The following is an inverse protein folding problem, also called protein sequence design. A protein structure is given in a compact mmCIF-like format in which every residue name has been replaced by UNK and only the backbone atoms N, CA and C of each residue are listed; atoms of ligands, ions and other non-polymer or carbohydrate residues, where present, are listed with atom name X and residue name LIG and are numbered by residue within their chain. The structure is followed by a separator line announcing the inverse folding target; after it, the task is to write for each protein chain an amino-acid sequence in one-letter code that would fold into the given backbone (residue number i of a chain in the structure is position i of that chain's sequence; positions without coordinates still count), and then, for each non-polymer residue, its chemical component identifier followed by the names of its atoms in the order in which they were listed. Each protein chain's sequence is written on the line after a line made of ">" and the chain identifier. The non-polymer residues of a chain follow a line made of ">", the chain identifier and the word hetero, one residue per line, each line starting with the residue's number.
data_IF_580206494131
#
_entry.id   IF_580206494131
#
_cell.length_a   1.000
_cell.length_b   1.000
_cell.length_c   1.000
_cell.angle_alpha   90.00
_cell.angle_beta   90.00
_cell.angle_gamma   90.00
#
_symmetry.space_group_name_H-M   'P 1'
#
loop_
_entity.id
_entity.type
_entity.pdbx_description
1 polymer ?
#
# COMPACT_ATOMS: atom_id res chain seq x y z
N UNK A 1 71.74 -27.74 1.23
CA UNK A 1 70.95 -27.05 1.15
C UNK A 1 69.49 -27.31 -0.83
N UNK A 2 68.42 -28.05 0.18
CA UNK A 2 67.78 -28.16 -0.59
C UNK A 2 66.35 -27.75 -0.49
N UNK A 3 66.62 -27.20 -1.85
CA UNK A 3 65.15 -26.39 -2.06
C UNK A 3 64.18 -27.49 -2.31
N UNK A 4 62.56 -27.55 -1.44
CA UNK A 4 61.85 -28.19 -2.06
C UNK A 4 60.93 -27.56 -3.46
N UNK A 5 60.55 -28.38 -4.41
CA UNK A 5 59.73 -27.88 -5.90
C UNK A 5 58.55 -26.89 -4.52
N UNK A 6 58.64 -25.87 -5.97
CA UNK A 6 57.22 -25.30 -5.89
C UNK A 6 55.99 -26.22 -6.39
N UNK A 7 55.06 -26.59 -5.46
CA UNK A 7 53.84 -27.37 -5.69
C UNK A 7 53.21 -25.83 -6.81
N UNK A 8 52.70 -26.73 -7.86
CA UNK A 8 51.89 -26.24 -8.43
C UNK A 8 50.36 -25.91 -8.02
N UNK A 9 49.95 -24.46 -7.77
CA UNK A 9 48.59 -24.51 -7.34
C UNK A 9 47.54 -24.45 -8.84
N UNK A 10 46.73 -25.79 -8.34
CA UNK A 10 46.07 -26.17 -9.76
C UNK A 10 45.31 -25.07 -8.98
N UNK A 11 44.90 -24.21 -10.08
CA UNK A 11 43.51 -23.01 -9.61
C UNK A 11 42.36 -24.07 -10.33
N UNK A 12 41.70 -24.89 -9.13
CA UNK A 12 40.39 -25.48 -9.67
C UNK A 12 39.36 -24.28 -10.34
N UNK A 13 39.24 -24.23 -11.28
CA UNK A 13 37.96 -23.41 -11.93
C UNK A 13 36.68 -23.94 -11.41
N UNK A 14 35.83 -23.81 -10.64
CA UNK A 14 34.84 -24.52 -10.57
C UNK A 14 33.73 -23.91 -11.46
N UNK A 15 33.82 -24.63 -12.35
CA UNK A 15 32.36 -24.21 -13.69
C UNK A 15 30.78 -24.79 -13.44
N UNK A 16 31.12 -24.77 -12.10
CA UNK A 16 29.42 -25.50 -11.31
C UNK A 16 28.22 -23.91 -11.26
N UNK A 17 28.71 -22.91 -11.84
CA UNK A 17 27.74 -21.86 -11.70
C UNK A 17 26.62 -21.51 -12.61
N UNK A 18 26.57 -22.11 -13.92
CA UNK A 18 25.39 -21.61 -14.55
C UNK A 18 24.26 -22.15 -14.71
N UNK A 19 23.78 -23.25 -13.92
CA UNK A 19 22.27 -23.71 -13.53
C UNK A 19 21.42 -23.31 -12.40
N UNK A 20 21.83 -22.33 -11.94
CA UNK A 20 21.05 -22.01 -10.65
C UNK A 20 20.18 -20.45 -11.39
N UNK A 21 21.29 -19.54 -12.27
CA UNK A 21 20.57 -18.51 -12.31
C UNK A 21 19.44 -19.39 -14.01
N UNK A 22 19.77 -19.75 -14.73
CA UNK A 22 18.94 -19.97 -15.47
C UNK A 22 17.63 -20.88 -14.98
N UNK A 23 17.29 -21.74 -13.66
CA UNK A 23 16.54 -22.14 -13.12
C UNK A 23 15.49 -20.77 -12.60
N UNK A 24 16.31 -19.64 -12.18
CA UNK A 24 15.88 -18.83 -11.70
C UNK A 24 15.03 -17.86 -12.90
N UNK A 25 15.54 -17.85 -13.94
CA UNK A 25 14.60 -16.98 -15.10
C UNK A 25 13.92 -17.53 -15.43
N UNK A 26 13.98 -19.34 -15.73
CA UNK A 26 12.82 -20.08 -15.67
C UNK A 26 11.53 -19.90 -15.15
N UNK A 27 11.86 -20.16 -13.92
CA UNK A 27 10.31 -19.93 -12.72
C UNK A 27 9.78 -18.49 -13.28
N UNK A 28 10.28 -16.80 -13.53
CA UNK A 28 10.38 -16.02 -13.32
C UNK A 28 9.05 -16.06 -14.40
N UNK A 29 9.87 -16.88 -15.27
CA UNK A 29 8.79 -16.51 -16.87
C UNK A 29 8.03 -17.07 -16.69
N UNK A 30 7.88 -18.27 -16.14
CA UNK A 30 6.61 -19.17 -15.98
C UNK A 30 5.54 -18.41 -15.35
N UNK A 31 5.77 -17.82 -14.19
CA UNK A 31 4.86 -16.65 -13.39
C UNK A 31 4.27 -15.82 -13.80
N UNK A 32 5.34 -15.17 -15.06
CA UNK A 32 4.70 -14.31 -16.20
C UNK A 32 4.01 -14.92 -17.10
N UNK A 33 3.83 -15.91 -17.48
CA UNK A 33 2.91 -16.64 -18.45
C UNK A 33 1.57 -16.63 -17.53
N UNK A 34 1.80 -17.63 -16.64
CA UNK A 34 0.31 -17.80 -15.66
C UNK A 34 -0.21 -16.58 -15.08
N UNK A 35 0.56 -15.66 -14.90
CA UNK A 35 -0.49 -14.29 -14.13
C UNK A 35 -0.60 -13.09 -15.65
N UNK A 36 0.06 -13.17 -17.24
CA UNK A 36 -0.34 -12.71 -18.20
C UNK A 36 -1.59 -13.33 -18.94
N UNK A 37 -1.70 -14.99 -18.75
CA UNK A 37 -3.22 -14.88 -19.47
C UNK A 37 -4.10 -14.87 -19.20
N UNK A 38 -4.47 -14.23 -17.69
CA UNK A 38 -5.77 -13.64 -17.48
C UNK A 38 -6.06 -12.60 -17.84
N UNK A 39 -4.95 -11.95 -18.01
CA UNK A 39 -5.06 -10.54 -18.05
C UNK A 39 -5.08 -10.27 -19.91
N UNK A 40 -4.41 -10.80 -20.30
CA UNK A 40 -4.53 -10.89 -22.11
C UNK A 40 -5.80 -11.24 -22.53
N UNK A 41 -6.92 -12.65 -21.69
CA UNK A 41 -8.24 -12.99 -21.81
C UNK A 41 -9.19 -11.78 -21.51
N UNK A 42 -9.11 -10.82 -20.60
CA UNK A 42 -9.96 -9.39 -20.15
C UNK A 42 -9.49 -8.23 -21.20
N UNK A 43 -8.00 -8.35 -22.02
CA UNK A 43 -8.33 -7.34 -22.86
C UNK A 43 -8.90 -7.65 -24.48
N UNK A 44 -8.72 -8.91 -24.64
CA UNK A 44 -9.36 -9.63 -26.27
C UNK A 44 -11.44 -9.39 -25.50
N UNK A 45 -12.02 -10.16 -24.62
CA UNK A 45 -12.67 -9.70 -24.02
C UNK A 45 -13.22 -8.31 -24.43
N UNK A 46 -12.51 -7.30 -23.61
CA UNK A 46 -13.03 -6.09 -23.52
C UNK A 46 -12.78 -5.51 -25.05
N UNK A 47 -11.70 -5.73 -25.98
CA UNK A 47 -11.57 -5.14 -27.14
C UNK A 47 -12.98 -5.58 -28.29
N UNK A 48 -13.54 -6.62 -27.57
CA UNK A 48 -15.18 -7.22 -28.46
C UNK A 48 -15.99 -6.66 -27.77
N UNK A 49 -15.81 -6.08 -26.76
CA UNK A 49 -17.22 -5.70 -26.06
C UNK A 49 -17.55 -4.35 -27.00
N UNK A 50 -15.89 -3.50 -26.53
CA UNK A 50 -15.96 -2.32 -27.11
C UNK A 50 -16.38 -1.98 -28.93
N UNK A 51 -16.12 -3.11 -29.61
CA UNK A 51 -16.55 -2.88 -31.32
C UNK A 51 -17.90 -3.39 -30.97
N UNK A 52 -18.76 -4.14 -30.22
CA UNK A 52 -20.04 -4.67 -30.40
C UNK A 52 -20.86 -2.80 -29.81
N UNK A 53 -20.29 -2.23 -28.71
CA UNK A 53 -20.95 -1.24 -28.23
C UNK A 53 -21.01 -0.45 -29.38
N UNK A 54 -19.97 -0.07 -30.15
CA UNK A 54 -19.88 0.72 -30.86
C UNK A 54 -20.73 0.43 -32.45
N UNK A 55 -21.21 -0.61 -32.59
CA UNK A 55 -22.16 -1.49 -33.76
C UNK A 55 -23.46 -0.60 -33.19
N UNK A 56 -23.81 -1.08 -32.45
CA UNK A 56 -25.18 -1.05 -31.37
C UNK A 56 -25.48 0.34 -31.04
N UNK A 57 -24.76 1.43 -31.38
CA UNK A 57 -24.78 2.41 -30.78
C UNK A 57 -25.39 3.49 -32.09
N UNK A 58 -24.61 2.80 -33.62
CA UNK A 58 -25.20 3.43 -34.70
C UNK A 58 -26.00 2.85 -35.18
N UNK A 59 -26.54 1.79 -35.26
CA UNK A 59 -27.92 1.15 -34.98
C UNK A 59 -28.51 1.94 -34.52
N UNK A 60 -28.38 2.38 -32.96
CA UNK A 60 -29.45 2.85 -32.22
C UNK A 60 -29.95 4.42 -32.28
N UNK A 61 -28.53 4.99 -33.07
CA UNK A 61 -28.68 6.17 -33.96
C UNK A 61 -29.39 6.22 -35.21
N UNK A 62 -29.20 5.13 -36.17
CA UNK A 62 -29.77 5.26 -37.56
C UNK A 62 -31.48 4.39 -37.24
N UNK A 63 -31.64 3.83 -35.90
CA UNK A 63 -33.47 3.79 -36.29
C UNK A 63 -34.02 4.86 -35.23
N UNK A 64 -33.42 5.97 -34.61
CA UNK A 64 -33.83 6.94 -34.42
C UNK A 64 -33.89 7.95 -34.62
N UNK A 65 -33.36 8.09 -35.92
CA UNK A 65 -32.77 8.85 -37.31
C UNK A 65 -33.98 8.78 -37.78
N UNK A 66 -34.06 7.31 -38.86
CA UNK A 66 -35.17 6.64 -39.96
C UNK A 66 -36.65 6.75 -39.05
N UNK A 67 -36.50 6.69 -37.80
CA UNK A 67 -37.93 6.74 -37.30
C UNK A 67 -38.55 8.55 -37.14
N UNK A 68 -37.86 9.28 -37.07
CA UNK A 68 -38.14 10.90 -37.16
C UNK A 68 -37.80 11.57 -38.38
N UNK A 69 -37.26 11.05 -39.38
CA UNK A 69 -37.36 11.90 -40.64
C UNK A 69 -38.28 11.74 -41.58
N UNK A 70 -39.38 10.85 -41.38
CA UNK A 70 -40.32 11.40 -41.65
C UNK A 70 -41.23 12.34 -41.47
N UNK A 71 -40.89 12.94 -40.35
CA UNK A 71 -42.28 13.47 -39.23
C UNK A 71 -42.09 14.92 -40.02
N UNK A 72 -43.53 15.44 -40.59
CA UNK A 72 -43.10 16.85 -40.60
C UNK A 72 -42.85 17.37 -39.58
N UNK A 73 -42.05 18.26 -39.02
CA UNK A 73 -42.05 19.13 -37.80
C UNK A 73 -42.47 20.84 -38.11
N UNK A 74 -43.54 21.11 -37.25
CA UNK A 74 -44.11 22.30 -37.44
C UNK A 74 -43.98 23.33 -35.80
N UNK A 75 -43.60 22.71 -35.43
CA UNK A 75 -42.84 23.28 -33.47
C UNK A 75 -42.01 22.44 -32.89
N UNK A 76 -40.98 23.49 -32.62
CA UNK A 76 -39.87 23.05 -32.02
C UNK A 76 -40.26 22.19 -30.66
N UNK A 77 -41.22 22.10 -30.21
CA UNK A 77 -42.05 20.70 -29.31
C UNK A 77 -41.88 19.50 -29.60
N UNK A 78 -41.95 19.31 -30.81
CA UNK A 78 -42.09 18.42 -31.79
C UNK A 78 -40.71 17.18 -31.85
N UNK A 79 -39.68 18.29 -31.50
CA UNK A 79 -38.42 17.61 -31.30
C UNK A 79 -38.09 17.07 -30.37
N UNK A 80 -38.82 16.84 -28.94
CA UNK A 80 -37.92 16.71 -28.15
C UNK A 80 -38.37 15.16 -27.51
N UNK A 81 -38.98 14.38 -28.82
CA UNK A 81 -38.83 12.95 -29.36
C UNK A 81 -37.40 12.32 -29.29
N UNK A 82 -37.16 13.13 -30.94
CA UNK A 82 -35.80 12.61 -31.17
C UNK A 82 -34.90 12.90 -30.46
N UNK A 83 -34.86 14.01 -29.85
CA UNK A 83 -33.90 14.41 -28.44
C UNK A 83 -33.75 13.57 -27.40
N UNK A 84 -34.78 12.79 -27.23
CA UNK A 84 -35.12 11.96 -25.74
C UNK A 84 -34.37 10.17 -26.50
N UNK A 85 -34.92 10.25 -27.59
CA UNK A 85 -34.18 8.69 -28.73
C UNK A 85 -32.86 8.86 -28.52
N UNK A 86 -32.42 9.80 -29.20
CA UNK A 86 -31.04 10.05 -28.92
C UNK A 86 -30.20 9.99 -27.49
N UNK A 87 -30.65 10.82 -26.47
CA UNK A 87 -30.20 10.61 -25.38
C UNK A 87 -29.95 9.28 -24.52
N UNK A 88 -31.32 8.40 -24.60
CA UNK A 88 -31.44 7.13 -24.17
C UNK A 88 -30.10 6.20 -25.43
N UNK A 89 -29.87 6.36 -26.54
CA UNK A 89 -28.84 6.05 -27.06
C UNK A 89 -27.45 5.96 -26.52
N UNK A 90 -27.48 7.25 -26.47
CA UNK A 90 -26.02 8.07 -25.45
C UNK A 90 -25.98 7.35 -24.29
N UNK A 91 -27.07 6.98 -23.47
CA UNK A 91 -26.80 6.32 -22.45
C UNK A 91 -26.50 5.67 -22.11
N UNK A 92 -26.87 4.46 -22.94
CA UNK A 92 -26.82 2.78 -23.17
C UNK A 92 -24.89 2.67 -23.66
N UNK A 93 -24.74 3.88 -24.42
CA UNK A 93 -23.23 3.58 -25.17
C UNK A 93 -22.67 3.74 -23.35
N UNK A 94 -22.84 4.99 -22.92
CA UNK A 94 -21.89 5.03 -21.74
C UNK A 94 -21.75 4.31 -20.49
N UNK A 95 -23.21 3.54 -20.30
CA UNK A 95 -22.98 2.21 -19.51
C UNK A 95 -21.92 1.01 -20.32
N UNK A 96 -22.54 1.05 -21.80
CA UNK A 96 -21.85 -0.20 -22.54
C UNK A 96 -19.91 -0.14 -22.49
N UNK A 97 -19.76 1.47 -23.09
CA UNK A 97 -18.22 2.15 -22.72
C UNK A 97 -17.66 2.17 -21.44
N UNK A 98 -18.17 2.52 -20.52
CA UNK A 98 -17.88 2.03 -18.82
C UNK A 98 -17.87 0.92 -18.56
N UNK A 99 -18.76 -0.43 -19.36
CA UNK A 99 -17.71 -1.98 -18.73
C UNK A 99 -16.67 -2.10 -19.63
N UNK A 100 -16.81 -2.24 -20.49
CA UNK A 100 -15.70 -2.13 -21.42
C UNK A 100 -14.30 -1.36 -21.15
N UNK A 101 -14.26 -0.06 -20.39
CA UNK A 101 -12.99 0.39 -20.00
C UNK A 101 -12.66 0.00 -18.62
N UNK A 102 -14.11 -0.47 -17.36
CA UNK A 102 -13.34 -1.18 -16.22
C UNK A 102 -12.88 -2.51 -16.41
N UNK A 103 -13.29 -3.38 -17.60
CA UNK A 103 -12.02 -4.23 -17.63
C UNK A 103 -11.17 -4.17 -19.11
N UNK A 104 -10.45 -3.11 -19.45
CA UNK A 104 -9.45 -3.14 -20.20
C UNK A 104 -8.45 -2.23 -18.63
N UNK A 105 -9.09 -1.27 -18.30
CA UNK A 105 -8.26 -1.02 -17.06
C UNK A 105 -7.96 -1.70 -15.96
N UNK A 106 -8.50 -2.78 -16.09
CA UNK A 106 -8.34 -3.72 -15.06
C UNK A 106 -6.88 -4.90 -15.86
N UNK A 107 -7.13 -5.41 -16.91
CA UNK A 107 -6.06 -5.66 -17.39
C UNK A 107 -5.19 -5.12 -17.34
N UNK A 108 -5.05 -3.26 -17.48
CA UNK A 108 -3.38 -2.63 -17.82
C UNK A 108 -3.10 -2.20 -16.28
N UNK A 109 -3.52 -2.82 -15.05
CA UNK A 109 -3.32 -3.05 -13.78
C UNK A 109 -2.79 -3.81 -13.74
N UNK A 110 -3.27 -5.35 -14.26
CA UNK A 110 -2.87 -6.03 -13.61
C UNK A 110 -1.39 -6.36 -14.33
N UNK A 111 -1.31 -6.38 -15.79
CA UNK A 111 0.30 -6.09 -16.47
C UNK A 111 1.11 -5.33 -15.72
N UNK A 112 0.47 -3.83 -15.49
CA UNK A 112 1.47 -2.89 -14.50
C UNK A 112 2.16 -3.52 -13.16
N UNK A 113 1.20 -4.49 -12.65
CA UNK A 113 1.66 -4.88 -11.54
C UNK A 113 2.40 -6.32 -11.27
N UNK A 114 2.35 -6.66 -12.51
CA UNK A 114 3.10 -7.91 -12.63
C UNK A 114 4.73 -7.09 -13.02
N UNK A 115 4.82 -6.14 -13.80
CA UNK A 115 5.72 -5.51 -14.44
C UNK A 115 6.99 -5.06 -13.39
N UNK A 116 5.90 -4.16 -12.10
CA UNK A 116 6.15 -4.16 -10.89
C UNK A 116 6.68 -5.00 -9.64
N UNK A 117 6.27 -6.33 -9.72
CA UNK A 117 6.42 -7.49 -9.35
C UNK A 117 7.91 -7.80 -9.59
N UNK A 118 8.08 -8.02 -11.40
CA UNK A 118 9.04 -8.47 -11.72
C UNK A 118 10.49 -7.54 -11.16
N UNK A 119 10.17 -6.26 -11.35
CA UNK A 119 10.92 -5.25 -10.93
C UNK A 119 11.50 -5.73 -9.71
N UNK A 120 10.48 -5.56 -8.78
CA UNK A 120 10.94 -5.77 -7.06
C UNK A 120 11.42 -6.80 -6.96
N UNK A 121 11.18 -8.76 -7.74
CA UNK A 121 11.97 -9.30 -7.54
C UNK A 121 13.43 -9.20 -7.72
N UNK A 122 13.78 -8.54 -9.13
CA UNK A 122 14.99 -8.31 -9.59
C UNK A 122 15.86 -7.72 -8.74
N UNK A 123 15.62 -6.03 -7.97
CA UNK A 123 15.69 -5.58 -7.18
C UNK A 123 16.24 -5.75 -5.63
N UNK A 124 15.65 -6.51 -5.00
CA UNK A 124 15.44 -7.55 -3.81
C UNK A 124 17.11 -8.38 -3.75
N UNK A 125 16.72 -9.23 -4.51
CA UNK A 125 18.58 -10.02 -4.63
C UNK A 125 19.22 -8.81 -4.41
N UNK A 126 19.53 -7.68 -5.18
CA UNK A 126 20.64 -6.80 -4.94
C UNK A 126 20.81 -6.36 -3.81
N UNK A 127 19.18 -5.49 -3.10
CA UNK A 127 19.60 -4.91 -1.76
C UNK A 127 20.13 -5.98 -1.10
N UNK A 128 19.50 -6.95 -0.79
CA UNK A 128 20.03 -7.96 0.03
C UNK A 128 21.53 -8.80 -0.39
N UNK A 129 21.81 -8.55 -1.43
CA UNK A 129 23.10 -9.20 -2.15
C UNK A 129 24.20 -8.17 -2.05
N UNK A 130 23.89 -6.97 -1.67
CA UNK A 130 24.81 -5.63 -1.36
C UNK A 130 25.83 -6.18 0.30
N UNK A 131 25.32 -7.52 0.77
CA UNK A 131 26.12 -8.11 1.75
C UNK A 131 26.48 -9.25 1.55
N UNK A 132 27.69 -9.47 0.67
CA UNK A 132 28.00 -10.67 0.35
C UNK A 132 28.20 -11.59 -1.12
N UNK A 133 28.63 -10.93 -2.13
CA UNK A 133 28.81 -11.17 -3.11
C UNK A 133 29.76 -12.54 -2.97
N UNK A 134 30.27 -12.97 -2.30
CA UNK A 134 30.81 -14.96 -1.62
C UNK A 134 29.67 -15.68 -1.17
N UNK A 135 29.92 -17.02 -2.39
CA UNK A 135 29.12 -18.16 -2.01
C UNK A 135 29.63 -19.32 -0.96
N UNK A 136 30.34 -18.13 -0.04
CA UNK A 136 30.62 -19.09 1.14
C UNK A 136 30.26 -19.29 2.59
N UNK A 137 28.95 -18.66 2.04
CA UNK A 137 27.63 -18.47 3.30
C UNK A 137 26.64 -19.10 3.11
N UNK A 138 26.27 -20.06 1.84
CA UNK A 138 25.22 -20.69 1.66
C UNK A 138 25.25 -22.00 2.52
N UNK A 139 26.13 -22.61 3.20
CA UNK A 139 26.54 -23.54 4.11
C UNK A 139 26.20 -22.56 5.60
N UNK A 140 26.87 -21.21 5.84
CA UNK A 140 26.02 -21.18 7.28
C UNK A 140 25.07 -19.99 7.14
N UNK A 141 23.94 -20.45 6.18
CA UNK A 141 22.32 -20.02 5.95
C UNK A 141 21.62 -21.09 6.76
N UNK A 142 22.38 -21.87 7.98
CA UNK A 142 21.14 -21.69 9.09
C UNK A 142 20.74 -20.30 9.65
N UNK A 143 19.15 -20.02 9.37
CA UNK A 143 18.35 -18.87 8.88
C UNK A 143 18.99 -18.75 10.72
N UNK A 144 20.12 -17.60 10.86
CA UNK A 144 20.69 -16.84 12.11
C UNK A 144 19.33 -15.98 12.16
N UNK A 145 18.47 -16.36 13.24
CA UNK A 145 17.34 -15.75 13.73
C UNK A 145 18.07 -14.42 14.38
N UNK A 146 17.86 -13.41 13.15
CA UNK A 146 18.02 -12.16 13.02
C UNK A 146 17.72 -11.76 14.42
N UNK A 147 16.58 -12.40 15.46
CA UNK A 147 16.33 -11.75 17.00
C UNK A 147 16.42 -13.57 17.36
N UNK A 148 17.40 -14.27 17.22
CA UNK A 148 17.95 -15.32 18.92
C UNK A 148 17.58 -13.70 19.84
N UNK A 149 16.21 -13.36 20.85
CA UNK A 149 16.86 -12.86 22.30
C UNK A 149 17.45 -13.21 23.31
N UNK A 150 18.17 -12.39 23.54
CA UNK A 150 18.66 -13.14 24.55
C UNK A 150 17.72 -13.93 25.70
N UNK A 151 17.74 -15.13 25.83
CA UNK A 151 16.97 -15.79 26.24
C UNK A 151 17.85 -15.16 27.92
N UNK A 152 17.30 -13.94 28.59
CA UNK A 152 17.32 -13.16 29.79
C UNK A 152 17.50 -14.78 31.22
N UNK A 153 18.66 -14.84 31.68
CA UNK A 153 18.21 -15.97 33.00
C UNK A 153 17.51 -15.38 34.13
N UNK A 154 16.67 -16.44 34.39
CA UNK A 154 15.85 -16.08 35.70
C UNK A 154 16.07 -14.95 36.55
N UNK A 155 17.55 -14.55 37.20
CA UNK A 155 17.66 -13.68 37.80
C UNK A 155 18.10 -12.49 36.98
N UNK A 156 18.60 -12.51 35.61
CA UNK A 156 18.09 -11.43 35.21
C UNK A 156 16.58 -10.85 34.61
N UNK A 157 15.32 -11.79 34.89
CA UNK A 157 14.35 -11.33 34.69
C UNK A 157 13.69 -10.64 35.98
N UNK A 158 14.30 -11.72 37.11
CA UNK A 158 13.68 -10.80 38.54
C UNK A 158 14.45 -9.67 38.71
N UNK A 159 15.43 -8.98 38.30
CA UNK A 159 16.00 -7.87 38.18
C UNK A 159 15.75 -6.88 37.74
N UNK A 160 15.32 -7.19 36.54
CA UNK A 160 14.60 -6.04 35.57
C UNK A 160 13.29 -5.78 35.94
N UNK A 161 12.64 -6.81 36.29
CA UNK A 161 10.66 -6.73 36.89
C UNK A 161 10.97 -6.16 38.28
N UNK A 162 12.27 -6.14 39.37
CA UNK A 162 12.30 -5.42 40.46
C UNK A 162 12.72 -3.64 40.01
N UNK A 163 13.60 -3.47 39.23
CA UNK A 163 13.87 -2.24 38.65
C UNK A 163 12.52 -1.40 37.73
N UNK A 164 11.68 -2.35 37.36
CA UNK A 164 10.42 -1.60 36.55
C UNK A 164 9.50 -1.56 37.79
N UNK A 165 9.44 -2.40 38.21
CA UNK A 165 8.33 -1.93 39.80
C UNK A 165 9.08 -1.16 40.41
N UNK A 166 9.99 -0.74 40.84
CA UNK A 166 10.55 0.69 41.76
C UNK A 166 10.49 2.04 40.57
N UNK A 167 10.40 1.67 39.33
CA UNK A 167 10.22 3.38 38.50
C UNK A 167 9.00 3.32 38.99
N UNK A 168 8.24 2.44 38.67
CA UNK A 168 6.15 2.86 38.64
C UNK A 168 5.93 3.13 40.08
N UNK A 169 6.24 2.48 41.30
CA UNK A 169 6.09 3.26 42.07
C UNK A 169 6.39 4.12 42.29
N UNK A 170 7.80 4.57 42.02
CA UNK A 170 8.54 6.34 42.21
C UNK A 170 7.43 7.21 41.09
N UNK A 171 7.22 6.86 40.02
CA UNK A 171 6.61 7.53 38.81
C UNK A 171 4.86 7.85 39.54
N UNK A 172 4.24 6.79 40.30
CA UNK A 172 2.53 7.00 40.60
C UNK A 172 2.92 8.33 41.90
N UNK A 173 4.14 8.04 42.56
CA UNK A 173 3.73 9.17 43.99
C UNK A 173 4.49 10.15 43.68
N UNK A 174 4.84 10.93 42.89
CA UNK A 174 5.36 12.45 43.11
C UNK A 174 4.00 13.10 43.08
N UNK A 175 3.86 13.97 43.95
CA UNK A 175 2.94 14.41 44.29
C UNK A 175 2.90 16.12 43.39
N UNK A 176 1.41 15.49 43.02
CA UNK A 176 1.33 16.60 41.91
C UNK A 176 0.95 18.17 43.11
N UNK A 177 1.97 18.94 42.08
CA UNK A 177 2.26 20.78 42.64
C UNK A 177 0.98 20.83 42.17
N UNK A 178 -0.13 21.52 42.86
CA UNK A 178 -1.63 21.84 42.38
C UNK A 178 -1.58 23.11 42.29
N UNK A 179 -1.34 24.20 41.56
CA UNK A 179 -1.64 25.36 40.77
C UNK A 179 -2.98 25.98 40.92
N UNK A 180 -3.13 27.35 40.85
CA UNK A 180 -3.92 27.77 40.85
C UNK A 180 -4.21 28.80 39.32
N UNK A 181 -5.24 28.93 38.86
CA UNK A 181 -5.39 29.59 36.98
C UNK A 181 -6.51 29.96 36.97
N UNK A 182 -6.63 31.15 36.79
CA UNK A 182 -7.92 31.55 36.35
C UNK A 182 -8.71 31.62 34.72
N UNK A 183 -9.97 31.24 34.92
CA UNK A 183 -10.55 31.32 33.66
C UNK A 183 -10.68 32.62 32.89
N UNK A 184 -10.05 32.44 31.53
CA UNK A 184 -10.28 33.84 30.89
C UNK A 184 -11.70 34.10 30.71
N UNK A 185 -12.57 33.54 30.64
CA UNK A 185 -13.94 33.53 29.64
C UNK A 185 -14.75 33.91 31.52
N UNK A 186 -14.89 33.40 32.69
CA UNK A 186 -15.86 33.41 33.72
C UNK A 186 -14.97 33.74 34.68
N UNK A 187 -13.46 33.75 34.81
CA UNK A 187 -12.44 34.57 36.04
C UNK A 187 -12.74 33.56 37.35
N UNK A 188 -13.14 32.85 37.23
CA UNK A 188 -12.82 32.05 38.05
C UNK A 188 -11.72 30.79 38.14
N UNK A 189 -11.22 30.96 39.51
CA UNK A 189 -10.10 30.31 39.51
C UNK A 189 -9.87 28.58 39.96
N UNK A 190 -9.34 27.98 39.36
CA UNK A 190 -9.49 26.74 38.68
C UNK A 190 -8.08 26.29 39.60
N UNK A 191 -7.82 24.77 40.52
CA UNK A 191 -6.73 24.44 40.65
C UNK A 191 -6.32 23.31 40.06
N UNK A 192 -5.26 23.30 39.50
CA UNK A 192 -4.68 22.59 38.08
C UNK A 192 -3.69 21.83 38.41
N UNK A 193 -3.15 20.57 38.33
CA UNK A 193 -2.05 20.08 38.11
C UNK A 193 -0.78 20.96 37.50
N UNK A 194 0.02 21.33 37.71
CA UNK A 194 1.20 21.89 37.43
C UNK A 194 1.38 21.31 35.59
N UNK A 195 1.77 19.59 35.68
CA UNK A 195 1.95 19.50 34.55
C UNK A 195 0.97 19.73 33.23
N UNK A 196 0.08 20.15 33.65
CA UNK A 196 -0.87 20.96 33.06
C UNK A 196 -0.24 22.56 32.13
N UNK A 197 0.53 23.05 32.67
CA UNK A 197 1.15 24.45 32.22
C UNK A 197 2.74 23.94 31.19
N UNK A 198 3.38 22.75 31.05
CA UNK A 198 4.25 22.34 30.61
C UNK A 198 4.20 21.42 29.38
N UNK A 199 2.97 21.60 28.88
CA UNK A 199 2.31 20.37 27.64
C UNK A 199 2.97 19.13 27.88
N UNK A 200 3.40 19.02 28.97
CA UNK A 200 3.98 16.99 29.16
C UNK A 200 2.98 16.45 29.12
N UNK A 201 1.76 16.77 29.02
CA UNK A 201 0.37 15.55 28.76
C UNK A 201 0.32 15.60 27.37
N UNK A 202 0.62 13.85 27.10
CA UNK A 202 0.57 13.82 25.62
C UNK A 202 -1.49 13.40 25.53
N UNK A 203 -1.78 13.88 24.09
CA UNK A 203 -3.05 13.53 23.42
C UNK A 203 -4.43 14.14 24.09
N UNK A 204 -4.89 15.08 23.31
CA UNK A 204 -6.39 15.30 23.46
C UNK A 204 -6.84 16.15 24.60
N UNK A 205 -5.75 16.08 25.57
CA UNK A 205 -6.75 16.15 26.92
C UNK A 205 -6.52 17.50 27.23
N UNK A 206 -7.83 17.92 27.40
CA UNK A 206 -7.25 19.58 27.92
C UNK A 206 -8.01 20.03 29.29
N UNK A 207 -7.65 20.97 29.75
CA UNK A 207 -8.27 21.54 31.16
C UNK A 207 -9.57 22.23 30.96
N UNK A 208 -10.70 21.68 31.53
CA UNK A 208 -11.65 22.56 30.96
C UNK A 208 -12.28 23.40 32.21
N UNK A 209 -12.84 24.48 32.16
CA UNK A 209 -13.49 25.18 33.63
C UNK A 209 -14.98 24.90 33.69
N UNK A 210 -15.28 24.29 34.92
CA UNK A 210 -16.36 23.46 35.33
C UNK A 210 -17.29 24.63 35.07
N UNK A 211 -17.32 25.59 34.93
CA UNK A 211 -18.49 26.59 35.15
C UNK A 211 -19.10 26.60 33.16
N UNK A 212 -17.94 27.13 32.61
CA UNK A 212 -18.23 27.88 31.19
C UNK A 212 -18.03 26.72 30.32
N UNK A 213 -16.99 25.64 30.17
CA UNK A 213 -16.71 24.70 29.65
C UNK A 213 -15.57 25.26 28.41
N UNK A 214 -15.23 26.42 29.04
CA UNK A 214 -14.10 26.70 27.93
C UNK A 214 -12.66 26.11 28.07
N UNK A 215 -11.60 25.79 27.37
CA UNK A 215 -9.68 25.63 27.68
C UNK A 215 -9.52 26.70 28.52
N UNK A 216 -8.96 26.42 30.20
CA UNK A 216 -8.22 26.65 30.35
C UNK A 216 -6.49 26.74 30.27
N UNK A 217 -6.23 25.23 30.10
CA UNK A 217 -4.59 24.99 29.86
C UNK A 217 -4.88 23.85 28.99
N UNK A 218 -3.84 23.53 28.10
CA UNK A 218 -3.87 22.28 27.05
C UNK A 218 -3.44 22.44 25.54
N UNK A 219 -3.03 21.83 25.16
CA UNK A 219 -2.88 21.85 23.20
C UNK A 219 -3.78 23.12 22.56
N UNK A 220 -3.52 24.21 22.05
CA UNK A 220 -3.78 24.88 21.29
C UNK A 220 -3.07 24.44 19.64
#
# INVERSE_FOLDING_TARGET
>A
AILPPMGDAEAGIDDEKPNSLRKQMFMNLLICVVLISPAAVLATSGFGDQVRCAKTSKICYDLCYTTYRDVTRRFQSEMKGELECQQNCQDDVDECTAKSNSLMLGAVFLVLGVACGVLLNSVLPWMIGGYGSDDSLVEVRRARALYAEPIFTEDETRASEAARRKGWWEAEHVPSTLVEVNCQTCTLKVTLDARWLKAQMSGLKSAICPKCRSIVAGVT
#
